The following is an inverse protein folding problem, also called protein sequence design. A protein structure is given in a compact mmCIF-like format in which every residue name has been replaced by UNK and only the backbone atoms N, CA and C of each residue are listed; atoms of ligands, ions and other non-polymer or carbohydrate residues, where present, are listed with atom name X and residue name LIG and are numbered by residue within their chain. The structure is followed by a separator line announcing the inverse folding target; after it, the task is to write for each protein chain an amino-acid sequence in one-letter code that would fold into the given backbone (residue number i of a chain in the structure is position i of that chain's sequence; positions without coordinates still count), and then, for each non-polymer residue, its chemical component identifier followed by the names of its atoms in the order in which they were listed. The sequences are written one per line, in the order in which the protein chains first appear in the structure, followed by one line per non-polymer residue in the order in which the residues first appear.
data_IF_411885677498
#
_entry.id   IF_411885677498
#
_cell.length_a   1.000
_cell.length_b   1.000
_cell.length_c   1.000
_cell.angle_alpha   90.00
_cell.angle_beta   90.00
_cell.angle_gamma   90.00
#
_symmetry.space_group_name_H-M   'P 1'
#
loop_
_entity.id
_entity.type
_entity.pdbx_description
1 polymer ?
#
# COMPACT_ATOMS: atom_id res chain seq x y z
N UNK A 1 -26.86 -13.41 30.30
CA UNK A 1 -27.36 -12.74 29.71
C UNK A 1 -26.37 -11.19 29.70
N UNK A 2 -26.50 -10.51 30.47
CA UNK A 2 -26.13 -9.42 30.27
C UNK A 2 -24.43 -9.38 29.89
N UNK A 3 -23.91 -10.07 30.49
CA UNK A 3 -22.20 -10.45 29.66
C UNK A 3 -22.04 -11.23 28.50
N UNK A 4 -22.50 -12.08 28.09
CA UNK A 4 -22.77 -11.90 26.91
C UNK A 4 -23.19 -11.36 26.08
N UNK A 5 -24.00 -10.17 26.40
CA UNK A 5 -24.37 -9.06 25.42
C UNK A 5 -23.29 -8.02 25.36
N UNK A 6 -22.37 -7.80 26.41
CA UNK A 6 -21.38 -6.82 26.49
C UNK A 6 -19.87 -7.45 25.76
N UNK A 7 -19.97 -8.40 25.72
CA UNK A 7 -18.78 -9.08 25.43
C UNK A 7 -19.38 -9.04 23.36
N UNK A 8 -20.60 -9.36 23.04
CA UNK A 8 -20.99 -9.07 21.69
C UNK A 8 -20.57 -7.74 21.30
N UNK A 9 -21.25 -6.70 22.04
CA UNK A 9 -20.98 -5.33 21.85
C UNK A 9 -19.68 -4.42 21.50
N UNK A 10 -18.66 -4.96 22.36
CA UNK A 10 -17.32 -5.30 22.61
C UNK A 10 -16.27 -5.76 21.28
N UNK A 11 -16.89 -6.88 20.81
CA UNK A 11 -16.26 -7.57 19.65
C UNK A 11 -17.02 -6.66 17.98
N UNK A 12 -18.55 -6.21 18.43
CA UNK A 12 -18.58 -5.28 17.05
C UNK A 12 -18.22 -4.09 17.19
N UNK A 13 -18.19 -3.30 17.96
CA UNK A 13 -17.59 -1.85 18.33
C UNK A 13 -15.43 -2.17 17.51
N UNK A 14 -15.04 -3.50 18.19
CA UNK A 14 -13.44 -3.52 17.46
C UNK A 14 -13.68 -4.32 15.98
N UNK A 15 -14.29 -5.08 15.31
CA UNK A 15 -14.85 -5.03 13.93
C UNK A 15 -14.94 -4.02 12.81
N UNK A 16 -16.15 -3.29 13.74
CA UNK A 16 -16.12 -1.86 13.50
C UNK A 16 -15.38 -1.05 12.94
N UNK A 17 -14.90 -0.61 14.08
CA UNK A 17 -13.18 0.30 13.98
C UNK A 17 -12.33 -0.07 13.14
N UNK A 18 -11.92 -1.54 13.28
CA UNK A 18 -11.22 -2.79 12.34
C UNK A 18 -11.12 -2.11 10.93
N UNK A 19 -12.10 -2.70 10.64
CA UNK A 19 -13.25 -2.56 8.88
C UNK A 19 -14.26 -0.72 8.90
N UNK A 20 -13.65 0.05 9.03
CA UNK A 20 -13.80 1.34 9.22
C UNK A 20 -14.15 2.22 7.87
N UNK A 21 -12.52 2.05 7.31
CA UNK A 21 -12.68 2.69 6.33
C UNK A 21 -13.43 1.97 5.19
N UNK A 22 -13.45 0.76 4.80
CA UNK A 22 -13.99 -0.13 4.21
C UNK A 22 -15.77 -0.29 4.24
N UNK A 23 -16.49 -0.24 5.57
CA UNK A 23 -17.39 -0.18 5.93
C UNK A 23 -18.23 1.48 5.60
N UNK A 24 -17.16 2.78 5.36
CA UNK A 24 -17.35 4.05 5.09
C UNK A 24 -17.33 4.15 3.72
N UNK A 25 -16.86 3.85 3.42
CA UNK A 25 -16.59 3.50 1.19
C UNK A 25 -17.69 2.58 1.06
N UNK A 26 -18.36 1.46 1.87
CA UNK A 26 -19.46 1.29 0.84
C UNK A 26 -20.62 2.12 1.23
N UNK A 27 -21.02 2.59 2.24
CA UNK A 27 -22.26 3.24 2.60
C UNK A 27 -22.11 4.78 1.79
N UNK A 28 -20.80 4.87 1.87
CA UNK A 28 -20.66 6.24 0.68
C UNK A 28 -21.01 6.15 -0.84
N UNK A 29 -20.45 4.88 -1.02
CA UNK A 29 -20.73 4.79 -2.61
C UNK A 29 -22.58 4.16 -2.81
N UNK A 30 -23.05 3.64 -1.90
CA UNK A 30 -24.42 3.37 -1.62
C UNK A 30 -25.37 4.75 -1.83
N UNK A 31 -24.98 5.31 -1.05
CA UNK A 31 -25.67 6.41 -0.62
C UNK A 31 -25.54 7.14 -1.64
N UNK A 32 -24.22 7.17 -2.36
CA UNK A 32 -24.49 8.27 -4.00
C UNK A 32 -25.43 7.33 -4.88
N UNK A 33 -25.44 6.32 -5.28
CA UNK A 33 -26.21 6.05 -5.65
C UNK A 33 -27.86 5.92 -5.26
N UNK A 34 -27.81 6.03 -4.19
CA UNK A 34 -29.06 6.34 -3.74
C UNK A 34 -29.73 7.98 -3.71
N UNK A 35 -28.81 9.01 -3.65
CA UNK A 35 -29.03 10.30 -4.10
C UNK A 35 -28.77 10.22 -6.01
N UNK A 36 -28.68 9.79 -6.55
CA UNK A 36 -29.06 9.55 -7.67
C UNK A 36 -30.64 9.76 -7.89
N UNK A 37 -30.72 8.36 -7.47
CA UNK A 37 -32.24 7.76 -7.58
C UNK A 37 -33.46 8.64 -7.29
N UNK A 38 -33.09 9.13 -6.25
CA UNK A 38 -33.70 10.32 -5.38
C UNK A 38 -33.87 12.00 -6.32
N UNK A 39 -32.55 11.94 -6.06
CA UNK A 39 -32.73 13.45 -7.32
C UNK A 39 -33.78 13.34 -8.78
N UNK A 40 -33.74 12.02 -9.39
CA UNK A 40 -34.33 11.78 -10.52
C UNK A 40 -35.74 11.67 -10.25
N UNK A 41 -36.10 11.03 -8.89
CA UNK A 41 -37.45 11.08 -8.96
C UNK A 41 -38.25 11.91 -8.16
N UNK A 42 -37.57 12.88 -7.62
CA UNK A 42 -37.86 14.93 -7.60
C UNK A 42 -38.05 15.42 -8.70
N UNK A 43 -37.37 15.31 -9.77
CA UNK A 43 -37.30 15.80 -11.25
C UNK A 43 -38.80 16.19 -11.36
N UNK A 44 -39.55 15.16 -11.94
CA UNK A 44 -40.81 15.25 -12.05
C UNK A 44 -41.69 16.20 -11.03
N UNK A 45 -41.67 16.22 -9.92
CA UNK A 45 -42.54 16.64 -9.14
C UNK A 45 -41.68 18.43 -8.68
N UNK A 46 -40.57 18.32 -9.41
CA UNK A 46 -40.03 20.06 -9.72
C UNK A 46 -40.28 20.69 -11.00
N UNK A 47 -40.69 19.72 -12.22
CA UNK A 47 -41.81 20.15 -13.27
C UNK A 47 -42.78 20.75 -12.74
N UNK A 48 -43.72 19.84 -12.15
CA UNK A 48 -45.30 20.44 -11.57
C UNK A 48 -44.95 21.63 -11.20
N UNK A 49 -44.43 21.57 -10.00
CA UNK A 49 -44.07 23.23 -9.48
C UNK A 49 -43.72 24.42 -10.21
N UNK A 50 -42.83 24.24 -11.47
CA UNK A 50 -42.10 25.02 -12.48
C UNK A 50 -43.41 25.63 -13.00
N UNK A 51 -43.95 24.42 -13.41
CA UNK A 51 -45.35 24.63 -14.52
C UNK A 51 -46.72 25.52 -13.52
N UNK A 52 -46.88 25.35 -12.66
CA UNK A 52 -47.79 26.03 -11.69
C UNK A 52 -47.39 27.71 -11.08
N UNK A 53 -46.18 27.47 -10.97
CA UNK A 53 -45.67 29.06 -10.78
C UNK A 53 -45.50 29.89 -11.91
N UNK A 54 -45.38 29.40 -13.37
CA UNK A 54 -45.32 29.90 -14.55
C UNK A 54 -46.63 30.32 -15.14
N UNK A 55 -47.93 29.61 -14.66
CA UNK A 55 -49.48 30.05 -14.28
C UNK A 55 -49.46 30.95 -13.88
N UNK A 56 -49.22 30.96 -12.79
CA UNK A 56 -49.45 32.05 -11.43
C UNK A 56 -49.22 33.60 -11.48
N UNK A 57 -48.11 33.58 -12.45
CA UNK A 57 -47.19 34.73 -12.34
C UNK A 57 -47.57 35.37 -14.35
N UNK A 58 -47.81 33.85 -14.95
CA UNK A 58 -48.22 34.59 -16.09
C UNK A 58 -47.26 34.81 -17.20
N UNK A 59 -45.98 34.05 -16.60
CA UNK A 59 -44.65 34.19 -17.51
C UNK A 59 -44.52 33.16 -18.29
N UNK A 60 -44.14 32.65 -19.54
CA UNK A 60 -43.60 31.71 -20.42
C UNK A 60 -42.44 31.19 -19.85
N UNK A 61 -41.32 31.99 -19.45
CA UNK A 61 -40.25 31.21 -18.76
C UNK A 61 -39.71 31.81 -17.61
N UNK A 62 -39.22 31.26 -16.66
CA UNK A 62 -39.26 31.59 -15.36
C UNK A 62 -37.22 32.41 -14.96
N UNK A 63 -37.20 33.16 -13.97
CA UNK A 63 -35.99 33.21 -14.18
C UNK A 63 -35.18 32.00 -13.00
N UNK A 64 -33.87 31.75 -13.58
CA UNK A 64 -33.04 30.73 -12.89
C UNK A 64 -33.04 31.20 -11.01
N UNK A 65 -32.95 32.04 -10.76
CA UNK A 65 -33.48 32.26 -9.48
C UNK A 65 -34.95 31.44 -8.88
N UNK A 66 -35.71 32.12 -9.10
CA UNK A 66 -37.09 31.42 -9.39
C UNK A 66 -37.40 30.04 -9.58
N UNK A 67 -36.88 29.48 -10.33
CA UNK A 67 -36.57 28.29 -10.71
C UNK A 67 -35.92 27.78 -9.38
N UNK A 68 -34.72 27.93 -8.65
CA UNK A 68 -34.33 27.63 -7.58
C UNK A 68 -35.03 27.81 -6.64
N UNK A 69 -35.46 28.96 -5.79
CA UNK A 69 -36.44 28.99 -5.01
C UNK A 69 -37.58 28.32 -4.95
N UNK A 70 -38.29 27.95 -5.98
CA UNK A 70 -39.55 27.10 -6.11
C UNK A 70 -39.24 25.54 -6.08
N UNK A 71 -37.72 25.38 -6.11
CA UNK A 71 -37.74 23.53 -6.97
C UNK A 71 -36.77 23.30 -5.55
N UNK A 72 -35.76 23.86 -4.73
CA UNK A 72 -35.03 23.49 -4.04
C UNK A 72 -35.44 22.35 -2.91
N UNK A 73 -36.65 22.76 -2.36
CA UNK A 73 -37.54 21.82 -1.25
C UNK A 73 -37.34 20.22 -2.14
N UNK A 74 -37.31 20.26 -3.38
CA UNK A 74 -37.47 18.71 -4.20
C UNK A 74 -36.61 17.62 -3.81
N UNK A 75 -35.23 18.64 -3.48
CA UNK A 75 -33.92 17.96 -3.71
C UNK A 75 -33.83 18.08 -2.30
N UNK A 76 -33.66 18.46 -1.12
CA UNK A 76 -33.45 18.72 -0.23
C UNK A 76 -32.86 16.73 0.07
N UNK A 77 -33.78 16.03 0.20
CA UNK A 77 -33.45 14.85 0.72
C UNK A 77 -32.12 14.27 -0.26
N UNK A 78 -32.31 14.48 -1.55
CA UNK A 78 -31.19 14.10 -2.09
C UNK A 78 -29.65 14.77 -1.83
N UNK A 79 -29.14 16.08 -1.39
CA UNK A 79 -28.94 16.80 -1.02
C UNK A 79 -28.37 16.15 0.70
N UNK A 80 -29.06 16.17 1.74
CA UNK A 80 -28.38 15.69 2.71
C UNK A 80 -27.79 13.91 2.75
N UNK A 81 -28.22 13.27 1.29
CA UNK A 81 -27.62 11.87 1.21
C UNK A 81 -26.57 12.11 0.60
N UNK A 82 -26.28 13.31 -0.52
CA UNK A 82 -24.82 13.38 -1.05
C UNK A 82 -24.03 14.20 -0.17
N UNK A 83 -24.48 14.80 0.74
CA UNK A 83 -23.56 15.12 1.01
C UNK A 83 -22.78 14.07 2.79
N UNK A 84 -23.79 14.02 3.35
CA UNK A 84 -23.36 12.83 4.14
C UNK A 84 -22.74 11.61 3.31
N UNK A 85 -22.76 10.75 2.35
CA UNK A 85 -22.40 10.16 1.06
C UNK A 85 -20.62 10.32 1.25
N UNK A 86 -20.39 11.63 0.87
CA UNK A 86 -19.22 12.39 0.64
C UNK A 86 -18.34 12.58 1.42
N UNK A 87 -19.28 12.54 3.04
CA UNK A 87 -18.12 12.85 4.10
C UNK A 87 -17.92 11.81 4.64
N UNK A 88 -18.53 10.58 4.08
CA UNK A 88 -18.40 8.71 4.70
C UNK A 88 -16.90 8.58 3.84
N UNK A 89 -16.47 9.29 2.21
CA UNK A 89 -16.04 9.19 1.61
C UNK A 89 -14.67 9.33 1.87
N UNK A 90 -14.51 10.96 2.23
CA UNK A 90 -13.43 11.13 2.67
C UNK A 90 -13.28 10.91 4.27
N UNK A 91 -14.31 10.42 5.36
CA UNK A 91 -13.99 9.61 6.32
C UNK A 91 -13.29 8.50 6.19
N UNK A 92 -13.49 7.94 5.42
CA UNK A 92 -12.93 6.70 4.75
C UNK A 92 -10.98 6.82 4.39
N UNK A 93 -11.20 7.72 3.08
CA UNK A 93 -9.62 8.00 3.44
C UNK A 93 -8.69 8.26 3.91
N UNK A 94 -9.33 9.17 4.88
CA UNK A 94 -8.44 9.93 5.89
C UNK A 94 -7.80 9.14 6.78
N UNK A 95 -8.79 7.92 7.33
CA UNK A 95 -8.66 6.68 8.27
C UNK A 95 -7.37 6.01 7.61
N UNK A 96 -7.58 5.45 6.47
CA UNK A 96 -6.28 4.61 5.28
C UNK A 96 -5.07 5.26 5.36
N UNK A 97 -5.45 6.67 5.21
CA UNK A 97 -3.97 7.43 5.09
C UNK A 97 -3.13 7.83 6.08
N UNK A 98 -4.20 7.83 7.50
CA UNK A 98 -3.22 7.66 8.72
C UNK A 98 -2.93 6.48 9.09
N UNK A 99 -3.62 5.53 8.64
CA UNK A 99 -2.86 4.16 8.83
C UNK A 99 -2.23 3.84 7.88
N UNK A 100 -1.57 3.83 7.07
CA UNK A 100 -0.67 3.69 6.22
C UNK A 100 0.79 4.05 6.24
N UNK A 101 0.28 5.95 6.98
CA UNK A 101 1.71 6.82 7.76
C UNK A 101 2.21 6.34 8.81
N UNK A 102 1.42 5.82 9.37
CA UNK A 102 1.69 5.29 11.10
C UNK A 102 2.34 3.77 10.57
N UNK A 103 2.54 3.22 9.81
CA UNK A 103 2.82 1.90 9.17
C UNK A 103 4.31 2.53 8.80
N UNK A 104 4.45 3.44 7.76
CA UNK A 104 5.24 3.67 7.39
C UNK A 104 6.35 4.54 8.37
N UNK A 105 5.92 5.38 9.33
CA UNK A 105 6.75 5.83 10.19
C UNK A 105 7.21 4.82 11.12
N UNK A 106 6.50 3.34 11.67
CA UNK A 106 7.41 2.32 12.43
C UNK A 106 7.81 1.81 11.82
N UNK A 107 8.06 1.54 10.44
CA UNK A 107 9.07 0.87 9.50
C UNK A 107 10.01 1.75 9.35
N UNK A 108 9.94 3.33 9.41
CA UNK A 108 11.65 4.31 9.25
C UNK A 108 11.94 4.46 11.24
N UNK A 109 11.17 4.43 11.64
CA UNK A 109 11.70 4.19 12.98
C UNK A 109 12.71 3.10 13.34
N UNK A 110 11.96 1.99 13.09
CA UNK A 110 12.53 0.50 13.40
C UNK A 110 13.96 0.63 12.58
N UNK A 111 13.66 0.63 11.21
CA UNK A 111 15.22 0.87 10.05
C UNK A 111 16.43 1.88 10.81
N UNK A 112 15.79 3.19 11.31
CA UNK A 112 16.84 4.17 11.69
C UNK A 112 17.59 3.21 13.32
N UNK A 113 16.65 2.52 14.17
CA UNK A 113 16.92 1.75 15.50
C UNK A 113 18.19 0.70 14.66
N UNK A 114 17.56 -0.31 13.51
CA UNK A 114 18.61 -0.84 13.19
C UNK A 114 19.77 -0.71 12.73
N UNK A 115 19.78 0.63 11.33
CA UNK A 115 20.72 1.72 11.52
C UNK A 115 22.17 1.75 12.43
N UNK A 116 21.64 2.26 13.60
CA UNK A 116 22.19 3.06 14.23
C UNK A 116 22.73 1.67 15.25
N UNK A 117 22.29 0.61 15.69
CA UNK A 117 22.86 -0.51 16.05
C UNK A 117 23.95 -1.34 15.30
N UNK A 118 23.46 -1.31 13.87
CA UNK A 118 24.88 -1.68 12.79
C UNK A 118 26.09 -0.53 13.04
N UNK A 119 25.78 0.41 13.21
CA UNK A 119 26.68 1.69 12.78
C UNK A 119 27.93 1.15 14.48
N UNK A 120 26.90 0.87 15.24
CA UNK A 120 27.65 1.29 16.42
C UNK A 120 28.34 -0.69 16.52
N UNK A 121 27.81 -1.39 15.87
CA UNK A 121 28.67 -2.79 16.14
C UNK A 121 29.95 -2.77 15.55
N UNK A 122 29.54 -1.59 14.24
CA UNK A 122 30.87 -1.72 13.43
C UNK A 122 32.25 -0.50 13.77
N UNK A 123 31.56 0.72 14.86
CA UNK A 123 32.59 1.30 15.70
C UNK A 123 33.30 0.12 16.16
N UNK A 124 32.42 -0.62 17.09
CA UNK A 124 33.46 -1.40 18.45
C UNK A 124 33.91 -2.51 18.09
N UNK A 125 33.44 -3.32 16.77
CA UNK A 125 33.76 -4.58 16.54
C UNK A 125 35.01 -4.83 15.05
N UNK A 126 34.63 -3.79 14.63
CA UNK A 126 35.20 -3.28 13.22
C UNK A 126 34.28 -4.69 12.03
N UNK A 127 34.41 -3.82 10.88
CA UNK A 127 33.23 -4.09 9.70
C UNK A 127 33.19 -6.11 9.27
N UNK A 128 34.90 -6.36 10.08
CA UNK A 128 34.92 -7.99 9.87
C UNK A 128 33.92 -8.49 10.59
N UNK A 129 33.65 -8.08 11.98
CA UNK A 129 32.52 -8.56 13.10
C UNK A 129 31.07 -8.36 12.54
N UNK A 130 30.96 -7.16 11.94
CA UNK A 130 29.88 -6.99 11.62
C UNK A 130 29.31 -8.21 10.36
N UNK A 131 30.31 -8.13 9.60
CA UNK A 131 29.67 -8.97 8.31
C UNK A 131 29.81 -10.62 9.11
N UNK A 132 30.46 -10.77 9.59
CA UNK A 132 30.23 -12.33 10.95
C UNK A 132 28.84 -12.07 11.10
N UNK A 133 28.35 -11.19 11.66
CA UNK A 133 26.70 -10.49 12.49
C UNK A 133 26.13 -11.03 10.96
N UNK A 134 26.29 -10.68 10.03
CA UNK A 134 25.46 -10.76 9.17
C UNK A 134 25.11 -12.00 8.22
N UNK A 135 26.41 -12.68 8.29
CA UNK A 135 26.30 -14.05 7.80
C UNK A 135 25.28 -15.05 8.64
N UNK A 136 25.73 -14.75 10.14
CA UNK A 136 24.98 -15.30 10.90
C UNK A 136 23.28 -15.13 11.09
N UNK A 137 22.75 -13.49 10.46
CA UNK A 137 21.56 -13.68 10.49
C UNK A 137 20.91 -14.48 9.33
N UNK A 138 21.33 -14.18 8.06
CA UNK A 138 21.61 -15.17 6.14
C UNK A 138 21.30 -15.98 7.13
N UNK A 139 22.00 -16.67 7.94
CA UNK A 139 22.41 -18.22 8.53
C UNK A 139 20.89 -18.74 8.94
N UNK A 140 20.51 -18.08 10.05
CA UNK A 140 18.89 -18.21 10.56
C UNK A 140 17.92 -17.97 9.56
N UNK A 141 17.87 -16.94 8.51
CA UNK A 141 16.75 -16.77 7.61
C UNK A 141 16.82 -18.08 6.84
N UNK A 142 17.51 -18.68 6.23
CA UNK A 142 17.90 -19.98 5.85
C UNK A 142 16.99 -21.31 6.67
N UNK A 143 17.83 -21.30 7.62
CA UNK A 143 17.40 -22.34 8.47
C UNK A 143 15.73 -22.40 8.96
N UNK A 144 15.35 -20.96 9.31
CA UNK A 144 13.80 -21.32 9.28
C UNK A 144 12.74 -21.14 7.79
N UNK A 145 13.79 -21.03 7.01
CA UNK A 145 13.34 -21.26 5.66
C UNK A 145 13.69 -22.18 4.46
N UNK A 146 13.26 -23.28 4.57
CA UNK A 146 14.16 -24.12 4.54
C UNK A 146 13.84 -24.61 2.76
N UNK A 147 14.29 -24.99 1.91
CA UNK A 147 14.24 -25.11 0.73
C UNK A 147 13.82 -26.22 -0.10
N UNK A 148 13.51 -27.24 0.85
CA UNK A 148 13.05 -28.21 0.36
C UNK A 148 11.36 -27.94 0.88
N UNK A 149 11.05 -27.06 1.26
CA UNK A 149 9.42 -26.76 2.00
C UNK A 149 9.25 -25.35 1.12
N UNK A 150 10.18 -24.79 0.15
CA UNK A 150 9.78 -23.91 -0.87
C UNK A 150 9.93 -24.05 -2.08
N UNK A 151 9.03 -23.67 -3.19
CA UNK A 151 8.70 -23.61 -4.49
C UNK A 151 10.27 -23.02 -5.10
N UNK A 152 11.41 -23.42 -5.87
CA UNK A 152 12.43 -22.31 -6.54
C UNK A 152 11.96 -22.16 -7.86
N UNK A 153 11.73 -20.63 -8.17
CA UNK A 153 11.83 -20.09 -9.64
C UNK A 153 12.79 -20.81 -10.50
N UNK A 154 13.14 -21.01 -11.65
CA UNK A 154 13.51 -20.74 -12.67
C UNK A 154 14.05 -19.80 -13.31
N UNK A 155 14.88 -19.33 -13.42
CA UNK A 155 14.80 -18.08 -14.39
C UNK A 155 15.49 -18.20 -15.86
N UNK A 156 15.50 -17.61 -16.27
CA UNK A 156 16.03 -17.92 -17.93
C UNK A 156 17.38 -18.15 -17.81
N UNK A 157 18.51 -17.57 -17.01
CA UNK A 157 20.04 -17.37 -16.97
C UNK A 157 20.47 -17.88 -15.40
N UNK A 158 21.44 -18.59 -15.55
CA UNK A 158 22.24 -18.78 -13.98
C UNK A 158 21.40 -20.24 -13.73
N UNK A 159 22.09 -20.87 -12.80
CA UNK A 159 21.99 -22.05 -12.10
C UNK A 159 22.13 -21.90 -10.37
N UNK A 160 22.99 -21.00 -10.48
CA UNK A 160 22.91 -20.59 -8.63
C UNK A 160 21.94 -20.44 -7.87
N UNK A 161 21.66 -21.16 -6.84
CA UNK A 161 20.32 -21.20 -6.13
C UNK A 161 20.66 -20.16 -5.14
N UNK A 162 19.50 -18.80 -5.15
CA UNK A 162 19.23 -17.55 -4.52
C UNK A 162 18.21 -17.71 -4.03
N UNK A 163 18.83 -16.87 -2.59
CA UNK A 163 17.42 -16.65 -1.92
C UNK A 163 17.45 -14.99 -1.91
N UNK A 164 16.06 -14.86 -1.69
CA UNK A 164 15.80 -13.30 -1.66
C UNK A 164 15.14 -13.03 -0.08
N UNK A 165 16.07 -12.49 0.86
CA UNK A 165 15.55 -12.33 2.17
C UNK A 165 14.65 -11.38 2.48
N UNK A 166 13.96 -10.83 1.38
CA UNK A 166 12.57 -9.60 1.51
C UNK A 166 11.60 -10.77 0.86
N UNK A 167 11.43 -11.44 0.04
CA UNK A 167 10.48 -12.09 -0.13
C UNK A 167 10.35 -13.17 0.44
N UNK A 168 11.56 -14.05 0.83
CA UNK A 168 11.65 -15.58 1.06
C UNK A 168 11.51 -16.59 -0.18
N UNK A 169 11.53 -15.93 -1.47
CA UNK A 169 11.95 -16.67 -2.31
C UNK A 169 13.04 -17.26 -2.85
N UNK A 170 12.84 -18.45 -3.13
CA UNK A 170 14.24 -18.99 -4.29
C UNK A 170 14.20 -19.08 -5.21
N UNK A 171 15.22 -18.83 -5.71
CA UNK A 171 15.23 -18.92 -7.38
C UNK A 171 16.86 -19.20 -7.99
N UNK A 172 16.79 -19.52 -9.71
CA UNK A 172 17.76 -19.65 -9.97
C UNK A 172 18.60 -18.54 -10.51
N UNK A 173 19.14 -17.62 -10.47
CA UNK A 173 20.13 -16.87 -10.85
C UNK A 173 21.54 -16.86 -11.30
N UNK A 174 21.87 -15.61 -11.76
CA UNK A 174 23.55 -15.36 -11.84
C UNK A 174 23.57 -14.26 -10.96
N UNK A 175 24.95 -14.25 -9.70
CA UNK A 175 25.23 -13.20 -9.56
C UNK A 175 25.21 -11.59 -10.26
N UNK A 176 25.69 -11.83 -11.52
CA UNK A 176 26.43 -10.80 -12.57
C UNK A 176 25.08 -10.34 -13.25
N UNK A 177 24.28 -10.52 -13.23
CA UNK A 177 22.87 -10.30 -13.78
C UNK A 177 22.12 -9.80 -12.62
N UNK A 178 21.98 -10.21 -11.41
CA UNK A 178 21.47 -9.21 -9.95
C UNK A 178 22.08 -8.38 -9.63
N UNK A 179 23.62 -7.84 -9.63
CA UNK A 179 23.99 -6.62 -9.89
C UNK A 179 24.09 -6.01 -10.82
N UNK A 180 23.84 -6.44 -12.36
CA UNK A 180 23.42 -5.54 -13.66
C UNK A 180 22.22 -4.92 -13.19
N UNK A 181 20.71 -5.60 -12.70
CA UNK A 181 19.89 -5.35 -12.25
C UNK A 181 20.19 -3.77 -11.35
N UNK A 182 20.22 -4.55 -10.19
CA UNK A 182 20.86 -2.76 -9.33
C UNK A 182 21.52 -1.97 -9.82
N UNK A 183 22.59 -2.05 -10.60
CA UNK A 183 23.31 -1.10 -11.67
C UNK A 183 22.14 -0.29 -12.42
N UNK A 184 21.25 -0.74 -12.98
CA UNK A 184 19.91 -0.35 -14.05
C UNK A 184 19.31 0.53 -13.80
N UNK A 185 18.43 -0.26 -12.73
CA UNK A 185 17.84 0.71 -11.80
C UNK A 185 17.79 1.64 -10.62
N UNK A 186 19.60 1.42 -10.30
CA UNK A 186 20.17 2.85 -9.86
C UNK A 186 20.09 4.17 -10.79
N UNK A 187 20.39 3.63 -12.28
CA UNK A 187 20.54 4.61 -12.92
C UNK A 187 19.02 4.75 -13.38
N UNK A 188 18.01 4.47 -13.57
CA UNK A 188 16.52 4.66 -13.27
C UNK A 188 16.28 5.64 -12.62
N UNK A 189 16.60 5.49 -11.56
CA UNK A 189 16.11 6.04 -10.31
C UNK A 189 16.78 7.76 -10.14
N UNK A 190 18.03 7.98 -11.05
CA UNK A 190 18.61 9.26 -11.09
C UNK A 190 17.88 10.08 -11.77
N UNK A 191 16.86 9.25 -12.80
CA UNK A 191 15.88 9.95 -13.60
C UNK A 191 14.75 10.05 -13.32
N UNK A 192 14.49 8.98 -12.65
CA UNK A 192 13.13 8.69 -12.48
C UNK A 192 12.61 9.38 -11.07
N UNK A 193 13.57 9.80 -10.14
CA UNK A 193 13.53 9.37 -8.09
C UNK A 193 13.11 8.37 -7.88
N UNK A 194 12.65 7.37 -8.18
CA UNK A 194 12.36 6.35 -7.61
C UNK A 194 12.00 4.85 -7.79
N UNK A 195 12.26 3.97 -7.79
CA UNK A 195 12.04 2.75 -8.56
C UNK A 195 11.47 1.59 -7.00
N UNK A 196 10.27 0.31 -7.88
CA UNK A 196 9.50 -0.37 -7.04
C UNK A 196 10.14 -1.61 -6.63
N UNK A 197 10.28 -2.29 -5.54
CA UNK A 197 10.80 -3.75 -5.53
C UNK A 197 10.21 -4.72 -6.71
N UNK A 198 8.80 -4.77 -7.28
CA UNK A 198 8.77 -5.45 -8.42
C UNK A 198 9.13 -5.21 -9.67
N UNK A 199 9.91 -3.60 -9.85
CA UNK A 199 10.56 -3.32 -11.12
C UNK A 199 12.04 -4.29 -10.68
N UNK A 200 12.68 -4.28 -9.73
CA UNK A 200 13.93 -5.25 -9.64
C UNK A 200 13.53 -6.80 -9.96
N UNK A 201 11.92 -7.30 -9.27
CA UNK A 201 11.99 -8.64 -9.56
C UNK A 201 11.55 -8.78 -11.03
N UNK A 202 10.85 -8.41 -12.02
CA UNK A 202 11.07 -7.56 -13.32
C UNK A 202 12.55 -8.44 -13.88
N UNK A 203 12.99 -7.26 -13.49
CA UNK A 203 14.95 -7.42 -14.30
C UNK A 203 15.83 -8.62 -13.43
N UNK A 204 15.68 -9.09 -12.59
CA UNK A 204 16.41 -9.87 -12.59
C UNK A 204 15.47 -11.49 -12.97
N UNK A 205 14.20 -11.37 -13.20
CA UNK A 205 13.42 -12.47 -14.07
C UNK A 205 12.93 -12.94 -13.28
N UNK A 206 11.90 -13.08 -12.07
CA UNK A 206 10.86 -13.01 -11.04
C UNK A 206 9.67 -12.69 -11.47
N UNK A 207 9.05 -13.03 -11.11
CA UNK A 207 7.06 -12.71 -11.09
C UNK A 207 7.19 -11.86 -10.13
N UNK A 208 6.24 -10.70 -10.02
CA UNK A 208 5.52 -9.98 -9.33
C UNK A 208 5.01 -9.98 -7.46
N UNK A 209 5.33 -9.63 -6.37
CA UNK A 209 4.86 -10.10 -5.54
C UNK A 209 3.13 -8.39 -4.99
N UNK A 210 2.89 -9.08 -4.72
CA UNK A 210 1.66 -8.20 -4.36
C UNK A 210 1.98 -6.82 -3.60
N UNK A 211 3.41 -7.10 -2.44
CA UNK A 211 3.63 -5.82 -1.65
C UNK A 211 4.77 -5.25 -2.60
N UNK A 212 5.15 -5.98 -3.62
CA UNK A 212 6.49 -5.23 -4.79
C UNK A 212 5.81 -3.86 -4.85
N UNK A 213 4.78 -3.59 -5.26
CA UNK A 213 4.29 -2.09 -5.82
C UNK A 213 4.17 -1.19 -4.83
N UNK A 214 4.36 -1.66 -3.64
CA UNK A 214 4.02 -0.49 -2.50
C UNK A 214 5.50 -0.43 -1.80
N UNK A 215 6.37 -1.28 -2.41
CA UNK A 215 7.71 -1.21 -1.42
C UNK A 215 8.72 -0.95 -2.91
N UNK A 216 9.92 0.18 -2.71
CA UNK A 216 10.64 0.28 -3.27
C UNK A 216 11.54 1.56 -2.87
N UNK A 217 12.63 2.08 -4.05
CA UNK A 217 13.43 2.75 -3.35
C UNK A 217 13.33 4.08 -3.77
N UNK A 218 14.08 5.17 -3.10
CA UNK A 218 13.99 6.57 -3.61
C UNK A 218 15.19 7.48 -2.87
N UNK A 219 15.30 8.08 -4.57
CA UNK A 219 17.39 7.87 -4.57
C UNK A 219 17.67 9.27 -3.21
N UNK A 220 16.28 9.67 -2.35
CA UNK A 220 16.96 10.48 -1.54
C UNK A 220 17.57 9.65 0.12
N UNK A 221 17.13 8.54 -0.23
CA UNK A 221 17.46 7.65 1.02
C UNK A 221 18.61 6.98 0.40
N UNK A 222 19.49 6.96 -1.24
CA UNK A 222 20.13 6.13 -1.39
C UNK A 222 19.44 5.52 -2.58
N UNK A 223 21.29 5.08 -2.79
CA UNK A 223 20.88 4.03 -4.23
C UNK A 223 20.93 2.32 -3.61
N UNK A 224 19.99 1.74 -4.43
CA UNK A 224 20.11 0.29 -3.91
C UNK A 224 21.43 0.09 -4.27
N UNK A 225 21.74 -0.88 -2.74
CA UNK A 225 22.95 -1.42 -2.76
C UNK A 225 22.48 -3.32 -1.64
N UNK A 226 22.96 -3.99 -2.71
CA UNK A 226 22.71 -5.20 -2.07
C UNK A 226 23.77 -6.20 -2.09
N UNK A 227 23.95 -6.80 -0.70
CA UNK A 227 24.86 -7.43 -0.03
C UNK A 227 24.54 -8.66 -0.11
N UNK A 228 25.59 -9.90 -0.19
CA UNK A 228 25.58 -11.26 -0.69
C UNK A 228 26.30 -11.56 0.42
N UNK A 229 25.54 -12.68 1.14
CA UNK A 229 26.34 -13.83 1.96
C UNK A 229 25.82 -15.21 1.15
N UNK A 230 26.94 -16.05 1.33
CA UNK A 230 26.86 -17.53 0.89
C UNK A 230 26.68 -18.68 1.81
N UNK A 231 25.78 -19.49 1.87
CA UNK A 231 25.07 -20.32 2.95
C UNK A 231 25.16 -21.48 2.38
N UNK A 232 24.69 -22.62 3.15
CA UNK A 232 24.32 -23.91 2.68
C UNK A 232 23.05 -23.78 2.90
N UNK A 233 21.97 -24.50 2.08
CA UNK A 233 20.58 -24.73 2.26
C UNK A 233 20.19 -26.07 2.50
N UNK A 234 18.96 -26.06 3.06
CA UNK A 234 19.11 -27.54 3.93
C UNK A 234 19.33 -29.10 3.64
N UNK A 235 19.31 -28.94 2.34
CA UNK A 235 19.73 -29.95 0.98
C UNK A 235 20.69 -30.07 0.73
N UNK A 236 21.96 -29.61 1.24
CA UNK A 236 23.14 -29.00 1.24
C UNK A 236 24.04 -28.51 0.03
N UNK A 237 22.64 -28.00 -0.82
CA UNK A 237 23.04 -26.74 -2.11
C UNK A 237 23.50 -25.77 -1.44
N UNK A 238 24.88 -25.16 -1.98
CA UNK A 238 25.05 -24.04 -2.08
C UNK A 238 23.82 -22.92 -2.28
N UNK A 239 23.95 -21.94 -1.55
CA UNK A 239 23.32 -21.04 -1.93
C UNK A 239 23.59 -19.38 -1.53
N UNK A 240 23.45 -18.76 -2.45
CA UNK A 240 23.14 -16.83 -2.54
C UNK A 240 22.27 -16.54 -1.87
N UNK A 241 22.56 -15.49 -0.25
CA UNK A 241 21.65 -14.77 0.13
C UNK A 241 21.86 -13.48 -0.53
N UNK A 242 20.52 -13.38 -1.01
CA UNK A 242 20.44 -11.44 -1.36
C UNK A 242 19.67 -10.96 0.18
N UNK A 243 20.57 -9.63 0.53
CA UNK A 243 20.06 -9.06 1.19
C UNK A 243 20.22 -7.52 1.25
N UNK A 244 19.45 -6.79 1.46
CA UNK A 244 19.59 -5.41 1.66
C UNK A 244 19.95 -4.54 2.16
N UNK A 245 21.26 -3.74 2.34
CA UNK A 245 21.46 -2.82 2.79
C UNK A 245 21.40 -1.56 3.31
N UNK A 246 20.13 -1.42 2.48
CA UNK A 246 19.36 0.01 1.98
C UNK A 246 17.93 -0.59 1.59
N UNK A 247 16.91 -1.20 2.61
CA UNK A 247 15.70 -1.98 2.23
C UNK A 247 14.68 -0.97 1.84
N UNK A 248 13.96 -1.63 1.00
CA UNK A 248 12.62 -1.17 0.12
C UNK A 248 11.99 -0.51 1.57
N UNK A 249 11.70 0.95 0.83
CA UNK A 249 10.40 1.24 1.95
C UNK A 249 8.69 1.40 1.28
N UNK A 250 7.96 1.80 1.94
CA UNK A 250 6.65 2.27 1.91
C UNK A 250 6.81 3.51 1.36
N UNK A 251 5.84 4.12 0.56
CA UNK A 251 5.71 5.46 0.53
C UNK A 251 7.33 6.16 -0.40
N UNK A 252 7.70 5.03 -1.27
CA UNK A 252 8.92 5.68 -1.87
C UNK A 252 8.94 6.49 -2.66
N UNK A 253 7.42 6.41 -3.46
CA UNK A 253 6.98 7.66 -4.42
C UNK A 253 6.77 8.57 -4.05
N UNK A 254 6.64 8.97 -2.55
CA UNK A 254 6.40 10.63 -1.96
C UNK A 254 7.65 11.47 -1.90
N UNK A 255 8.07 12.10 -2.80
CA UNK A 255 9.30 13.01 -2.28
C UNK A 255 9.54 14.00 -1.27
N UNK A 256 10.16 13.11 -0.33
CA UNK A 256 10.14 14.24 1.09
C UNK A 256 11.06 15.39 0.86
#
# INVERSE_FOLDING_TARGET
MKKEITKSFLSLKTAIKKHSPEILTGIGIAGMITTTVMAVRATPKAQILIEERKEEIGAEELEVADVVKTTWFCYIPAAITGTLSIACLIGASSVNAKRNAALATAYTLSESALKDYQGKVVEMFGEKKHETVKDAVAKDKIEKNPVVTREVIITEKGNTLCYDAISGRYFKGDIDKIKKAECELNRQMRDEMYVSLNDFYYEVGLDNIKIGDELGWNIDNGYIDLSFSSQLASDGTPCLVIDYSIAPRYNFSELM
#
